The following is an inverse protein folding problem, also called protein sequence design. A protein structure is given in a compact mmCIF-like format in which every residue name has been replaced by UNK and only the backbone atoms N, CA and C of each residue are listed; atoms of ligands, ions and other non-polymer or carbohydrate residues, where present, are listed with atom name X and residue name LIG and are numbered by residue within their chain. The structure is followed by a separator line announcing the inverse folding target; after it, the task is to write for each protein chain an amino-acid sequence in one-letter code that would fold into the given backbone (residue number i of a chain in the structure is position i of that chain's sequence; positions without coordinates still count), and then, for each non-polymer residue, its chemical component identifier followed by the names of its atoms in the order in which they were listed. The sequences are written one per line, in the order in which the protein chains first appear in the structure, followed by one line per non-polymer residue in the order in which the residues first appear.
data_IF_072338538670
#
_entry.id   IF_072338538670
#
_cell.length_a   1.000
_cell.length_b   1.000
_cell.length_c   1.000
_cell.angle_alpha   90.00
_cell.angle_beta   90.00
_cell.angle_gamma   90.00
#
_symmetry.space_group_name_H-M   'P 1'
#
loop_
_entity.id
_entity.type
_entity.pdbx_description
1 polymer ?
#
# COMPACT_ATOMS: atom_id res chain seq x y z
N UNK A 1 -25.11 1.27 -29.53
CA UNK A 1 -24.13 2.56 -30.02
C UNK A 1 -24.98 3.67 -30.20
N UNK A 2 -24.41 4.55 -29.56
CA UNK A 2 -26.00 5.36 -29.53
C UNK A 2 -26.20 6.66 -30.76
N UNK A 3 -26.98 6.53 -32.06
CA UNK A 3 -26.35 7.14 -33.25
C UNK A 3 -27.05 9.26 -32.50
N UNK A 4 -26.17 9.58 -33.13
CA UNK A 4 -26.20 11.23 -33.07
C UNK A 4 -26.78 11.39 -34.19
N UNK A 5 -28.29 12.38 -34.30
CA UNK A 5 -28.33 12.75 -35.03
C UNK A 5 -27.94 13.91 -35.77
N UNK A 6 -27.90 13.94 -37.21
CA UNK A 6 -26.98 14.84 -38.00
C UNK A 6 -26.78 16.70 -37.86
N UNK A 7 -27.57 16.81 -36.83
CA UNK A 7 -27.33 18.40 -35.92
C UNK A 7 -26.90 18.28 -35.45
N UNK A 8 -26.85 17.16 -34.17
CA UNK A 8 -26.02 17.08 -33.31
C UNK A 8 -24.50 16.98 -33.58
N UNK A 9 -24.02 16.31 -34.17
CA UNK A 9 -22.98 16.40 -35.08
C UNK A 9 -22.44 17.70 -35.69
N UNK A 10 -23.23 18.62 -36.07
CA UNK A 10 -22.77 20.08 -36.80
C UNK A 10 -22.48 20.40 -35.59
N UNK A 11 -23.40 20.71 -34.24
CA UNK A 11 -23.35 21.24 -33.27
C UNK A 11 -22.45 21.15 -32.33
N UNK A 12 -21.53 19.65 -32.41
CA UNK A 12 -20.60 19.42 -31.74
C UNK A 12 -18.89 20.18 -32.38
N UNK A 13 -19.06 19.56 -33.77
CA UNK A 13 -17.86 20.27 -34.47
C UNK A 13 -18.31 21.90 -34.58
N UNK A 14 -19.34 22.85 -34.35
CA UNK A 14 -19.32 24.12 -34.37
C UNK A 14 -18.37 24.64 -32.82
N UNK A 15 -18.97 23.90 -31.26
CA UNK A 15 -18.78 23.97 -30.11
C UNK A 15 -17.53 23.88 -30.05
N UNK A 16 -16.70 22.49 -30.90
CA UNK A 16 -15.17 22.19 -30.62
C UNK A 16 -14.07 23.44 -31.87
N UNK A 17 -14.95 23.81 -32.99
CA UNK A 17 -14.09 25.26 -33.63
C UNK A 17 -14.07 26.24 -32.64
N UNK A 18 -15.53 26.04 -32.03
CA UNK A 18 -15.28 28.13 -31.32
C UNK A 18 -14.18 27.55 -29.88
N UNK A 19 -14.17 26.43 -29.35
CA UNK A 19 -12.93 26.23 -28.14
C UNK A 19 -11.53 26.12 -29.21
N UNK A 20 -10.99 25.86 -30.37
CA UNK A 20 -9.90 25.99 -30.85
C UNK A 20 -9.83 27.40 -31.29
N UNK A 21 -10.71 27.80 -31.63
CA UNK A 21 -10.15 29.36 -31.55
C UNK A 21 -10.32 30.15 -30.50
N UNK A 22 -10.80 30.02 -29.78
CA UNK A 22 -10.70 30.96 -28.28
C UNK A 22 -8.78 30.29 -27.40
N UNK A 23 -9.05 29.18 -27.87
CA UNK A 23 -7.44 28.45 -27.54
C UNK A 23 -6.32 29.43 -28.24
N UNK A 24 -6.50 29.07 -29.58
CA UNK A 24 -5.38 29.95 -30.52
C UNK A 24 -5.51 31.52 -30.27
N UNK A 25 -6.60 32.64 -29.72
CA UNK A 25 -6.86 33.83 -29.29
C UNK A 25 -5.85 33.68 -28.15
N UNK A 26 -5.99 32.70 -26.73
CA UNK A 26 -5.56 33.24 -25.91
C UNK A 26 -4.02 32.53 -25.45
N UNK A 27 -3.39 31.75 -26.50
CA UNK A 27 -2.11 32.16 -26.99
C UNK A 27 -1.89 33.08 -27.51
N UNK A 28 -2.72 33.46 -28.41
CA UNK A 28 -1.90 34.81 -29.56
C UNK A 28 -1.47 36.08 -28.20
N UNK A 29 -2.66 36.48 -27.60
CA UNK A 29 -2.60 37.64 -26.63
C UNK A 29 -1.57 36.70 -25.64
N UNK A 30 -1.23 35.77 -25.22
CA UNK A 30 -0.28 35.84 -24.20
C UNK A 30 1.45 35.38 -24.93
N UNK A 31 1.18 35.36 -26.13
CA UNK A 31 2.51 35.90 -26.90
C UNK A 31 2.66 36.92 -27.01
N UNK A 32 1.41 38.03 -27.15
CA UNK A 32 1.39 39.48 -27.92
C UNK A 32 1.66 40.06 -27.00
N UNK A 33 1.52 40.12 -25.75
CA UNK A 33 2.29 41.22 -24.27
C UNK A 33 3.34 40.43 -23.84
N UNK A 34 4.05 41.02 -24.82
CA UNK A 34 5.75 40.70 -23.67
C UNK A 34 5.67 41.44 -22.16
N UNK A 35 5.56 40.89 -21.68
CA UNK A 35 6.29 41.13 -20.28
C UNK A 35 7.70 41.81 -20.01
N UNK A 36 7.23 43.27 -19.89
CA UNK A 36 8.81 43.99 -19.21
C UNK A 36 9.08 43.23 -17.77
N UNK A 37 10.18 42.38 -17.86
CA UNK A 37 11.17 41.80 -16.87
C UNK A 37 11.39 43.39 -16.19
N UNK A 38 11.71 43.67 -14.83
CA UNK A 38 12.01 44.38 -14.32
C UNK A 38 13.74 44.25 -14.47
N UNK A 39 14.66 44.99 -14.40
CA UNK A 39 15.63 44.91 -14.08
C UNK A 39 15.95 44.88 -12.82
N UNK A 40 16.37 44.03 -12.07
CA UNK A 40 16.61 43.73 -10.93
C UNK A 40 17.85 42.93 -10.71
N UNK A 41 19.24 43.61 -10.48
CA UNK A 41 20.30 43.39 -10.31
C UNK A 41 21.43 41.94 -10.56
N UNK A 42 21.73 42.17 -12.00
CA UNK A 42 22.60 40.88 -11.99
C UNK A 42 24.22 40.52 -11.23
N UNK A 43 24.11 41.44 -10.24
CA UNK A 43 25.41 41.03 -9.72
C UNK A 43 25.40 40.68 -8.65
N UNK A 44 24.31 40.16 -7.85
CA UNK A 44 24.50 38.89 -6.71
C UNK A 44 24.77 37.27 -7.73
N UNK A 45 24.14 37.56 -8.87
CA UNK A 45 24.35 36.03 -9.50
C UNK A 45 25.56 35.21 -9.97
N UNK A 46 26.44 36.60 -10.43
CA UNK A 46 27.70 36.20 -10.75
C UNK A 46 28.65 35.81 -9.56
N UNK A 47 28.84 36.84 -8.44
CA UNK A 47 29.16 36.37 -7.51
C UNK A 47 29.33 35.46 -6.59
N UNK A 48 27.60 34.43 -7.03
CA UNK A 48 27.60 33.19 -6.38
C UNK A 48 28.19 32.45 -7.25
N UNK A 49 28.06 32.74 -8.89
CA UNK A 49 28.94 31.53 -9.33
C UNK A 49 30.50 31.16 -9.75
N UNK A 50 31.17 32.71 -9.26
CA UNK A 50 32.53 32.89 -8.90
C UNK A 50 33.34 32.15 -7.73
N UNK A 51 32.25 31.97 -6.57
CA UNK A 51 32.70 31.22 -5.42
C UNK A 51 32.85 29.45 -5.47
N UNK A 52 32.12 28.96 -6.43
CA UNK A 52 31.91 27.90 -6.33
C UNK A 52 33.01 27.40 -7.81
N UNK A 53 33.61 27.99 -8.19
CA UNK A 53 35.01 27.66 -9.45
C UNK A 53 36.35 27.22 -8.64
N UNK A 54 36.48 28.04 -7.58
CA UNK A 54 37.54 27.69 -6.82
C UNK A 54 37.97 26.26 -6.01
N UNK A 55 36.91 25.41 -6.41
CA UNK A 55 36.59 24.69 -5.87
C UNK A 55 37.47 22.86 -6.69
N UNK A 56 37.50 23.24 -8.11
CA UNK A 56 37.73 22.16 -8.79
C UNK A 56 38.98 22.45 -9.48
N UNK A 57 39.69 23.14 -9.42
CA UNK A 57 41.28 22.78 -9.62
C UNK A 57 42.32 22.78 -8.73
N UNK A 58 42.63 21.35 -8.89
CA UNK A 58 43.52 20.83 -7.77
C UNK A 58 44.13 19.31 -8.39
N UNK A 59 44.36 19.49 -10.24
CA UNK A 59 44.89 18.19 -10.58
C UNK A 59 45.99 18.33 -11.49
N UNK A 60 47.35 18.19 -10.47
CA UNK A 60 48.64 18.29 -11.50
C UNK A 60 48.60 17.55 -11.92
N UNK A 61 48.96 17.96 -13.29
CA UNK A 61 49.41 17.16 -14.86
C UNK A 61 50.66 17.03 -14.50
N UNK A 62 51.46 16.13 -14.33
CA UNK A 62 52.51 16.45 -14.87
C UNK A 62 53.02 15.63 -16.61
N UNK A 63 53.26 17.05 -17.05
CA UNK A 63 54.32 17.40 -18.54
C UNK A 63 55.63 16.64 -18.11
N UNK A 64 55.91 15.56 -18.54
CA UNK A 64 57.92 15.53 -19.10
C UNK A 64 58.04 16.08 -19.93
N UNK A 65 59.69 17.07 -19.48
CA UNK A 65 60.46 17.00 -20.93
C UNK A 65 61.37 16.93 -20.20
N UNK A 66 62.27 16.64 -21.11
CA UNK A 66 63.76 15.71 -21.58
C UNK A 66 65.00 16.40 -21.16
N UNK A 67 66.32 15.52 -21.40
CA UNK A 67 67.61 15.90 -21.39
C UNK A 67 68.29 15.98 -20.34
N UNK A 68 69.49 15.53 -19.96
CA UNK A 68 70.68 15.33 -20.37
C UNK A 68 70.49 13.90 -19.66
N UNK A 69 72.27 13.58 -20.36
CA UNK A 69 73.52 12.69 -20.36
C UNK A 69 73.97 12.95 -18.77
N UNK A 70 74.23 11.73 -18.44
CA UNK A 70 75.50 11.73 -17.77
C UNK A 70 75.54 10.05 -16.85
N UNK A 71 76.45 9.38 -17.44
CA UNK A 71 77.21 7.96 -16.73
C UNK A 71 77.44 8.32 -15.32
N UNK A 72 76.75 7.45 -14.95
CA UNK A 72 77.48 6.59 -13.28
C UNK A 72 76.92 5.71 -12.55
N UNK A 73 77.61 4.13 -12.96
CA UNK A 73 77.31 2.90 -12.49
C UNK A 73 77.10 3.16 -11.19
N UNK A 74 76.24 2.46 -10.18
CA UNK A 74 76.30 1.73 -8.26
C UNK A 74 74.57 1.56 -8.58
N UNK A 75 75.16 0.28 -7.56
CA UNK A 75 74.30 -0.75 -7.29
C UNK A 75 72.63 -1.09 -7.66
N UNK A 76 72.01 -2.00 -7.49
CA UNK A 76 70.68 -2.25 -7.81
C UNK A 76 70.46 -2.46 -6.24
N UNK A 77 69.56 -1.28 -5.39
CA UNK A 77 68.81 -2.02 -4.57
C UNK A 77 67.38 -2.31 -4.66
N UNK A 78 67.18 -3.17 -4.40
CA UNK A 78 65.95 -4.15 -3.71
C UNK A 78 64.90 -2.86 -4.01
N UNK A 79 63.71 -3.16 -4.96
CA UNK A 79 62.58 -2.55 -4.38
C UNK A 79 61.77 -2.67 -3.17
N UNK A 80 61.54 -2.06 -2.72
CA UNK A 80 61.15 -1.53 -0.90
C UNK A 80 59.94 -1.17 -1.50
N UNK A 81 59.14 -2.36 -1.29
CA UNK A 81 57.41 -2.32 -1.34
C UNK A 81 57.21 -1.52 -0.81
N UNK A 82 56.11 0.12 -1.13
CA UNK A 82 56.05 1.08 -0.18
C UNK A 82 54.55 0.55 -0.11
N UNK A 83 54.28 -0.06 0.72
CA UNK A 83 52.47 -0.54 0.83
C UNK A 83 52.07 0.80 1.49
N UNK A 84 51.21 0.98 0.48
CA UNK A 84 50.54 2.47 1.10
C UNK A 84 49.49 2.36 2.35
N UNK A 85 49.76 2.95 3.31
CA UNK A 85 49.20 2.61 4.87
C UNK A 85 47.87 2.95 4.54
N UNK A 86 46.97 3.22 3.58
CA UNK A 86 45.67 3.20 3.18
C UNK A 86 44.88 2.42 2.86
N UNK A 87 45.66 1.01 2.51
CA UNK A 87 44.93 -0.15 1.88
C UNK A 87 44.86 -1.12 2.49
N UNK A 88 45.54 -1.38 3.73
CA UNK A 88 45.58 -2.60 4.78
C UNK A 88 43.55 -1.94 5.48
N UNK A 89 42.55 -2.22 4.43
CA UNK A 89 41.33 -2.67 5.51
C UNK A 89 42.06 -4.17 6.85
N UNK A 90 42.94 -3.99 7.53
CA UNK A 90 42.61 -4.76 8.74
C UNK A 90 40.98 -5.68 8.68
N UNK A 91 40.93 -6.50 8.34
CA UNK A 91 39.57 -7.58 9.04
C UNK A 91 39.56 -7.25 10.79
N UNK A 92 39.03 -6.21 10.78
CA UNK A 92 38.43 -5.98 12.50
C UNK A 92 37.80 -7.46 13.05
N UNK A 93 38.11 -7.69 13.83
CA UNK A 93 36.87 -9.51 14.54
C UNK A 93 35.90 -8.77 15.24
N UNK A 94 34.72 -9.89 14.55
CA UNK A 94 33.89 -9.76 15.12
C UNK A 94 32.91 -9.21 16.30
N UNK A 95 34.16 -9.31 17.02
CA UNK A 95 33.47 -8.77 18.60
C UNK A 95 33.22 -7.22 18.62
N UNK A 96 33.47 -6.62 17.86
CA UNK A 96 33.30 -4.75 17.87
C UNK A 96 31.96 -4.79 17.60
N UNK A 97 30.89 -5.05 17.35
CA UNK A 97 29.41 -5.17 16.81
C UNK A 97 28.99 -4.83 18.77
N UNK A 98 28.08 -3.40 19.06
CA UNK A 98 27.00 -3.71 19.31
C UNK A 98 25.87 -4.98 19.79
N UNK A 99 25.08 -5.34 20.74
CA UNK A 99 24.31 -6.29 20.72
C UNK A 99 22.90 -6.18 19.89
N UNK A 100 23.26 -4.57 19.87
CA UNK A 100 22.00 -4.18 18.69
C UNK A 100 22.35 -4.23 17.39
N UNK A 101 23.45 -4.04 16.78
CA UNK A 101 24.36 -4.08 15.27
C UNK A 101 24.24 -6.13 15.03
N UNK A 102 24.58 -6.96 16.14
CA UNK A 102 24.71 -7.84 16.44
C UNK A 102 23.12 -8.26 16.01
N UNK A 103 22.06 -7.86 16.75
CA UNK A 103 21.15 -8.46 16.43
C UNK A 103 20.29 -7.94 15.05
N UNK A 104 20.17 -7.61 14.46
CA UNK A 104 20.11 -6.63 12.79
C UNK A 104 20.84 -7.57 12.34
N UNK A 105 22.00 -7.82 11.82
CA UNK A 105 22.29 -8.48 11.32
C UNK A 105 22.00 -9.88 11.16
N UNK A 106 22.21 -10.36 12.68
CA UNK A 106 21.73 -11.65 12.78
C UNK A 106 19.81 -12.22 11.78
N UNK A 107 18.94 -10.71 12.36
CA UNK A 107 17.79 -10.99 12.06
C UNK A 107 17.76 -10.85 10.21
N UNK A 108 18.67 -9.46 9.93
CA UNK A 108 18.87 -9.80 8.17
C UNK A 108 19.15 -11.26 7.39
N UNK A 109 20.42 -11.61 8.23
CA UNK A 109 21.02 -12.97 7.77
C UNK A 109 19.77 -14.12 7.66
N UNK A 110 19.43 -14.29 8.66
CA UNK A 110 18.11 -15.27 8.64
C UNK A 110 16.74 -15.12 8.02
N UNK A 111 16.32 -13.88 7.22
CA UNK A 111 15.14 -13.75 6.95
C UNK A 111 15.07 -13.18 5.58
N UNK A 112 16.38 -12.54 4.83
CA UNK A 112 16.58 -11.56 3.92
C UNK A 112 16.38 -13.14 2.47
N UNK A 113 16.48 -14.06 2.69
CA UNK A 113 15.97 -15.26 1.41
C UNK A 113 14.87 -15.39 1.48
N UNK A 114 13.92 -15.24 2.39
CA UNK A 114 12.53 -15.44 2.41
C UNK A 114 11.61 -14.30 1.65
N UNK A 115 12.19 -12.87 1.86
CA UNK A 115 12.08 -11.73 0.67
C UNK A 115 12.04 -11.48 -0.54
N UNK A 116 11.13 -11.73 -1.58
CA UNK A 116 11.42 -11.68 -2.80
C UNK A 116 11.04 -10.51 -3.75
N UNK A 117 11.61 -10.28 -4.78
CA UNK A 117 11.04 -9.19 -5.52
C UNK A 117 9.52 -9.51 -6.50
N UNK A 118 8.91 -8.49 -6.79
CA UNK A 118 7.88 -8.94 -7.32
C UNK A 118 8.12 -7.70 -8.16
N UNK A 119 7.86 -8.45 -9.61
CA UNK A 119 7.96 -7.53 -10.98
C UNK A 119 6.40 -7.78 -11.53
N UNK A 120 5.89 -6.64 -12.44
CA UNK A 120 4.46 -7.21 -13.20
C UNK A 120 4.44 -6.45 -14.39
N UNK A 121 3.54 -7.41 -15.32
CA UNK A 121 3.77 -6.60 -16.28
C UNK A 121 2.09 -5.92 -16.90
N UNK A 122 1.51 -5.42 -17.12
CA UNK A 122 0.36 -4.45 -17.40
C UNK A 122 0.26 -4.44 -19.06
N UNK A 123 -0.39 -4.03 -19.84
CA UNK A 123 -0.94 -3.78 -20.88
C UNK A 123 -1.10 -2.45 -20.82
N UNK A 124 -0.42 -1.63 -22.32
CA UNK A 124 -0.56 -0.61 -22.81
C UNK A 124 -1.18 -0.57 -24.10
N UNK A 125 -1.38 0.55 -24.77
CA UNK A 125 -1.22 0.71 -26.15
C UNK A 125 -1.03 1.36 -26.85
N UNK A 126 -0.53 1.38 -28.12
CA UNK A 126 0.49 1.62 -28.98
C UNK A 126 -0.27 3.17 -29.27
N UNK A 127 0.80 3.88 -30.57
CA UNK A 127 -0.10 4.51 -31.43
C UNK A 127 -1.55 4.22 -32.29
N UNK A 128 -0.98 3.00 -32.38
CA UNK A 128 -2.27 2.03 -33.43
C UNK A 128 -3.08 1.75 -32.75
N UNK A 129 -3.22 2.15 -31.24
CA UNK A 129 -4.15 1.41 -30.31
C UNK A 129 -4.14 0.10 -29.83
N UNK A 130 -3.12 -0.68 -30.41
CA UNK A 130 -2.69 -2.25 -30.32
C UNK A 130 -2.55 -2.58 -29.10
N UNK A 131 -3.03 -3.21 -28.70
CA UNK A 131 -2.09 -3.64 -27.02
C UNK A 131 -0.61 -4.11 -26.79
N UNK A 132 0.37 -3.59 -26.29
CA UNK A 132 1.65 -4.18 -26.09
C UNK A 132 2.15 -3.89 -24.15
N UNK A 133 2.63 -5.32 -24.28
CA UNK A 133 3.13 -5.54 -22.98
C UNK A 133 4.04 -4.17 -22.72
N UNK A 134 3.90 -4.02 -21.36
CA UNK A 134 4.56 -2.46 -20.40
C UNK A 134 5.05 -2.91 -19.41
N UNK A 135 6.33 -2.84 -18.87
CA UNK A 135 6.37 -2.84 -17.09
C UNK A 135 5.05 -2.17 -15.99
N UNK A 136 5.01 -2.87 -15.68
CA UNK A 136 4.23 -2.36 -14.80
C UNK A 136 4.81 -2.21 -13.41
N UNK A 137 3.92 -2.30 -11.95
CA UNK A 137 4.50 -1.85 -11.32
C UNK A 137 6.01 -3.08 -10.38
N UNK A 138 6.69 -2.62 -9.35
CA UNK A 138 7.54 -3.40 -8.19
C UNK A 138 7.42 -3.31 -6.97
N UNK A 139 7.71 -4.18 -6.36
CA UNK A 139 7.13 -4.57 -5.17
C UNK A 139 7.66 -5.77 -4.31
N UNK A 140 7.84 -6.05 -2.99
CA UNK A 140 8.45 -6.85 -2.52
C UNK A 140 7.33 -7.99 -1.65
N UNK A 141 7.70 -9.03 -1.63
CA UNK A 141 6.81 -10.20 -0.92
C UNK A 141 7.82 -11.20 0.17
N UNK A 142 6.72 -11.97 0.90
CA UNK A 142 7.78 -12.48 1.92
C UNK A 142 7.08 -13.83 1.47
N UNK A 143 7.96 -14.98 1.07
CA UNK A 143 7.66 -17.10 1.22
C UNK A 143 6.92 -16.90 2.34
N UNK A 144 5.95 -17.56 2.68
CA UNK A 144 5.08 -17.93 3.75
C UNK A 144 4.94 -19.51 3.92
N UNK A 145 5.47 -19.84 3.43
CA UNK A 145 5.52 -21.60 2.66
C UNK A 145 6.34 -22.14 1.79
N UNK A 146 7.12 -23.33 2.32
CA UNK A 146 7.46 -24.04 1.34
C UNK A 146 7.41 -24.60 -0.28
N UNK A 147 6.18 -24.50 -0.67
CA UNK A 147 5.16 -24.98 -1.23
C UNK A 147 5.09 -23.55 -2.67
N UNK A 148 5.82 -22.40 -1.91
CA UNK A 148 5.71 -21.62 -3.07
C UNK A 148 4.47 -20.65 -2.48
N UNK A 149 4.19 -20.23 -1.65
CA UNK A 149 3.40 -19.29 -1.60
C UNK A 149 4.00 -18.17 -0.92
N UNK A 150 3.34 -16.95 -1.20
CA UNK A 150 4.57 -15.78 -1.21
C UNK A 150 2.90 -14.56 -0.72
N UNK A 151 3.07 -13.92 0.15
CA UNK A 151 2.57 -12.87 1.14
C UNK A 151 2.65 -11.51 0.66
N UNK A 152 2.23 -10.68 -0.13
CA UNK A 152 2.34 -9.80 -0.48
C UNK A 152 1.08 -8.31 -0.22
N UNK A 153 1.29 -7.32 -0.66
CA UNK A 153 0.13 -6.13 -0.84
C UNK A 153 -0.85 -6.34 -2.26
N UNK A 154 -2.10 -6.30 -2.07
CA UNK A 154 -3.47 -6.14 -3.94
C UNK A 154 -2.41 -5.04 -4.60
N UNK A 155 -1.75 -4.10 -3.92
CA UNK A 155 -1.58 -2.66 -4.72
C UNK A 155 -0.28 -3.24 -5.53
N UNK A 156 0.28 -4.16 -5.28
CA UNK A 156 1.76 -4.16 -6.00
C UNK A 156 1.87 -5.19 -6.99
N UNK A 157 0.35 -5.87 -7.24
CA UNK A 157 0.00 -6.82 -8.08
C UNK A 157 -1.31 -6.12 -9.05
N UNK A 158 -1.66 -4.73 -8.63
CA UNK A 158 -2.66 -4.27 -9.35
C UNK A 158 -2.82 -4.19 -10.88
N UNK A 159 -3.58 -4.42 -12.06
CA UNK A 159 -3.46 -4.29 -12.81
C UNK A 159 -2.77 -5.07 -13.78
N UNK A 160 -1.83 -5.92 -13.03
CA UNK A 160 -1.06 -7.11 -13.88
C UNK A 160 -1.81 -8.02 -14.67
N UNK A 161 -1.30 -8.19 -15.63
CA UNK A 161 -1.14 -9.08 -16.76
C UNK A 161 -0.32 -10.58 -16.50
N UNK A 162 0.68 -10.54 -15.64
CA UNK A 162 1.79 -11.31 -15.32
C UNK A 162 2.73 -10.82 -14.17
N UNK A 163 2.52 -11.61 -13.35
CA UNK A 163 3.57 -11.79 -12.33
C UNK A 163 4.90 -12.63 -12.27
N UNK A 164 5.68 -11.78 -11.82
CA UNK A 164 7.19 -12.75 -11.67
C UNK A 164 7.46 -12.24 -10.20
N UNK A 165 8.32 -13.20 -9.72
CA UNK A 165 9.10 -13.40 -8.50
C UNK A 165 10.34 -13.92 -8.62
N UNK A 166 11.34 -12.69 -8.14
CA UNK A 166 13.01 -13.32 -8.15
C UNK A 166 12.93 -13.32 -6.65
N UNK A 167 13.55 -14.81 -6.82
CA UNK A 167 14.64 -15.25 -5.71
C UNK A 167 15.82 -14.16 -5.14
N UNK A 168 16.69 -14.96 -4.22
CA UNK A 168 17.57 -14.31 -3.15
C UNK A 168 18.68 -14.61 -4.42
N UNK A 169 18.83 -16.02 -5.11
CA UNK A 169 19.62 -16.43 -5.74
C UNK A 169 19.90 -15.78 -7.13
N UNK A 170 19.02 -14.96 -7.74
CA UNK A 170 18.48 -14.16 -9.12
C UNK A 170 17.29 -14.93 -9.98
N UNK A 171 17.00 -16.10 -9.53
CA UNK A 171 15.98 -16.65 -10.16
C UNK A 171 14.91 -16.23 -10.24
N UNK A 172 14.32 -16.30 -11.36
CA UNK A 172 12.57 -15.74 -11.75
C UNK A 172 11.51 -16.55 -11.91
N UNK A 173 10.30 -16.60 -11.57
CA UNK A 173 9.66 -17.14 -11.70
C UNK A 173 7.95 -16.73 -11.95
N UNK A 174 7.47 -17.17 -12.67
CA UNK A 174 6.41 -16.74 -12.89
C UNK A 174 5.13 -17.25 -11.70
N UNK A 175 4.82 -16.56 -11.55
CA UNK A 175 3.40 -16.22 -10.15
C UNK A 175 1.99 -16.21 -10.30
N UNK A 176 1.04 -16.90 -9.74
CA UNK A 176 0.37 -17.04 -10.01
C UNK A 176 -1.26 -16.30 -8.62
N UNK A 177 -2.21 -15.41 -8.81
CA UNK A 177 -2.19 -15.10 -8.06
C UNK A 177 -3.82 -16.10 -7.49
N UNK A 178 -3.87 -16.65 -6.13
CA UNK A 178 -4.32 -17.10 -5.06
C UNK A 178 -5.59 -16.54 -5.22
N UNK A 179 -5.72 -15.53 -4.44
CA UNK A 179 -6.68 -14.67 -4.10
C UNK A 179 -6.23 -13.44 -3.83
N UNK A 180 -6.72 -12.31 -3.37
CA UNK A 180 -7.12 -11.17 -2.89
C UNK A 180 -7.63 -10.53 -1.59
N UNK A 181 -7.37 -9.75 -0.81
CA UNK A 181 -8.01 -9.17 0.11
C UNK A 181 -7.84 -7.75 -0.17
N UNK A 182 -8.98 -6.99 -0.80
CA UNK A 182 -8.86 -5.16 -1.07
C UNK A 182 -8.94 -4.32 0.30
N UNK A 183 -9.82 -5.25 0.96
CA UNK A 183 -9.74 -4.27 2.39
C UNK A 183 -8.97 -4.30 2.99
N UNK A 184 -8.29 -5.14 3.15
CA UNK A 184 -6.98 -4.78 4.07
C UNK A 184 -5.39 -5.16 3.01
N UNK A 185 -5.74 -5.11 1.64
CA UNK A 185 -4.52 -4.64 1.00
C UNK A 185 -3.65 -5.90 0.97
N UNK A 186 -3.98 -6.94 0.92
CA UNK A 186 -3.11 -8.15 0.78
C UNK A 186 -3.45 -9.45 -0.22
N UNK A 187 -2.35 -10.10 -0.84
CA UNK A 187 -2.42 -10.66 -1.67
C UNK A 187 -1.95 -11.97 -1.62
N UNK A 188 -1.57 -13.32 -2.00
CA UNK A 188 -1.59 -14.71 -1.77
C UNK A 188 -0.95 -14.92 -3.12
N UNK A 189 -0.05 -15.03 -3.23
CA UNK A 189 0.43 -15.03 -4.70
C UNK A 189 1.27 -16.63 -4.44
N UNK A 190 1.37 -17.73 -5.92
CA UNK A 190 1.94 -18.72 -5.80
C UNK A 190 3.24 -19.19 -6.88
N UNK A 191 3.82 -19.10 -6.74
CA UNK A 191 5.06 -20.14 -8.02
C UNK A 191 5.31 -21.11 -7.71
N UNK A 192 6.30 -22.08 -8.52
CA UNK A 192 6.01 -23.42 -8.61
C UNK A 192 7.71 -23.72 -8.72
N UNK A 193 8.12 -23.80 -7.29
CA UNK A 193 9.86 -23.90 -7.17
C UNK A 193 10.16 -25.18 -7.73
N UNK A 194 11.38 -25.22 -8.70
CA UNK A 194 11.83 -26.73 -9.37
C UNK A 194 11.56 -27.84 -8.17
N UNK A 195 11.49 -29.17 -7.50
CA UNK A 195 11.79 -29.75 -7.25
C UNK A 195 13.22 -29.56 -6.50
N UNK A 196 13.34 -30.44 -5.26
CA UNK A 196 14.59 -30.16 -4.31
C UNK A 196 14.62 -28.47 -3.91
N UNK A 197 14.01 -27.59 -4.53
CA UNK A 197 14.82 -26.53 -3.91
C UNK A 197 14.51 -25.93 -2.13
N UNK A 198 15.03 -25.76 -1.56
CA UNK A 198 14.68 -25.48 -0.42
C UNK A 198 14.60 -23.90 -0.40
N UNK A 199 13.49 -23.73 0.05
CA UNK A 199 12.71 -22.31 0.18
C UNK A 199 13.22 -21.64 1.67
N UNK A 200 13.76 -20.77 2.04
CA UNK A 200 13.75 -20.09 3.06
C UNK A 200 11.97 -19.38 3.34
N UNK A 201 11.70 -19.71 4.54
CA UNK A 201 10.34 -19.18 4.94
C UNK A 201 10.25 -18.07 6.12
N UNK A 202 9.61 -16.57 5.77
CA UNK A 202 9.25 -16.12 6.87
C UNK A 202 8.49 -16.83 8.01
N UNK A 203 8.71 -16.78 9.09
CA UNK A 203 8.03 -16.98 10.31
C UNK A 203 7.14 -15.54 11.01
N UNK A 204 5.78 -15.80 11.60
CA UNK A 204 4.98 -15.64 11.94
C UNK A 204 4.95 -15.09 13.55
N UNK A 205 4.92 -13.93 13.46
CA UNK A 205 4.84 -13.45 15.59
C UNK A 205 3.86 -13.04 15.71
N UNK A 206 3.44 -12.29 16.42
CA UNK A 206 2.10 -11.87 16.97
C UNK A 206 1.97 -10.53 17.09
N UNK A 207 1.17 -9.61 16.35
CA UNK A 207 0.98 -8.48 16.42
C UNK A 207 -0.20 -7.96 17.81
N UNK A 208 -0.52 -8.50 18.29
CA UNK A 208 -1.76 -7.91 19.53
C UNK A 208 -0.85 -7.18 20.83
N UNK A 209 0.02 -8.40 20.77
CA UNK A 209 1.09 -7.54 21.66
C UNK A 209 1.81 -6.75 21.79
N UNK A 210 2.07 -5.87 20.61
CA UNK A 210 2.94 -5.17 20.24
C UNK A 210 2.70 -4.14 21.49
N UNK A 211 3.57 -3.36 21.45
CA UNK A 211 4.04 -2.07 22.84
C UNK A 211 4.75 -0.60 21.54
N UNK A 212 4.07 0.51 22.08
CA UNK A 212 4.37 1.27 21.23
C UNK A 212 6.43 1.74 21.68
N UNK A 213 7.28 2.34 20.84
CA UNK A 213 8.65 1.81 20.94
C UNK A 213 9.45 0.76 21.04
N UNK A 214 8.19 -0.67 20.82
CA UNK A 214 8.76 -1.59 20.52
C UNK A 214 9.67 -1.40 18.92
N UNK A 215 11.08 -2.04 19.20
CA UNK A 215 11.57 -2.09 18.00
C UNK A 215 11.56 -3.31 16.84
N UNK A 216 11.44 -2.33 15.76
CA UNK A 216 10.92 -3.23 14.49
C UNK A 216 12.02 -3.12 12.98
N UNK A 217 12.43 -3.58 12.38
CA UNK A 217 13.07 -4.05 11.35
C UNK A 217 12.14 -4.20 9.80
N UNK A 218 12.45 -3.57 9.12
CA UNK A 218 11.97 -3.77 7.37
C UNK A 218 12.49 -4.38 6.35
N UNK A 219 12.33 -5.43 5.55
CA UNK A 219 12.66 -5.82 4.63
C UNK A 219 12.38 -5.87 3.81
N UNK A 220 13.00 -4.72 2.36
CA UNK A 220 12.44 -4.95 1.13
C UNK A 220 13.59 -5.19 0.03
N UNK A 221 12.57 -5.73 -0.94
CA UNK A 221 13.49 -6.07 -2.80
C UNK A 221 13.30 -5.21 -3.34
N UNK A 222 13.23 -3.84 -3.48
CA UNK A 222 12.78 -3.07 -4.47
C UNK A 222 13.09 -3.17 -6.00
N UNK A 223 14.35 -3.65 -6.29
CA UNK A 223 14.96 -3.77 -7.57
C UNK A 223 15.49 -5.30 -7.97
N UNK A 224 15.24 -6.35 -7.28
CA UNK A 224 15.71 -7.79 -7.10
C UNK A 224 16.67 -7.99 -7.59
N UNK A 225 17.75 -7.26 -6.93
CA UNK A 225 18.85 -7.16 -6.53
C UNK A 225 19.54 -7.30 -5.03
N UNK A 226 20.09 -6.56 -4.54
CA UNK A 226 20.28 -6.52 -2.57
C UNK A 226 19.37 -6.20 -2.02
N UNK A 227 18.87 -6.85 -0.95
CA UNK A 227 17.55 -6.72 -0.15
C UNK A 227 18.06 -5.56 0.87
N UNK A 228 16.74 -4.31 1.20
CA UNK A 228 16.92 -3.21 2.01
C UNK A 228 16.59 -3.81 3.26
N UNK A 229 17.56 -3.22 4.44
CA UNK A 229 17.28 -3.61 5.93
C UNK A 229 17.01 -1.57 6.09
N UNK A 230 15.69 -1.56 6.83
CA UNK A 230 15.73 -0.07 7.58
C UNK A 230 14.93 -0.67 9.17
N UNK A 231 15.61 -0.23 10.24
CA UNK A 231 14.89 -0.24 11.28
C UNK A 231 14.65 0.95 11.96
N UNK A 232 13.28 0.81 12.74
CA UNK A 232 12.56 1.28 14.01
C UNK A 232 12.23 1.25 14.83
N UNK A 233 11.04 2.06 15.11
CA UNK A 233 10.01 1.32 16.12
C UNK A 233 8.45 1.18 15.76
N UNK A 234 7.92 1.19 16.30
CA UNK A 234 6.43 0.48 17.00
C UNK A 234 6.00 2.55 17.45
N UNK A 235 5.61 3.07 15.92
CA UNK A 235 5.43 4.62 16.28
C UNK A 235 4.02 4.59 17.32
N UNK A 236 2.60 3.70 16.91
CA UNK A 236 1.25 4.08 17.01
C UNK A 236 0.69 2.78 16.75
N UNK A 237 -0.60 2.11 17.39
CA UNK A 237 -1.13 0.89 16.90
C UNK A 237 -2.76 1.45 16.75
N UNK A 238 -2.99 0.79 16.19
CA UNK A 238 -5.01 0.94 16.08
C UNK A 238 -5.00 1.56 14.82
N UNK A 239 -4.09 2.17 14.31
CA UNK A 239 -4.42 3.40 13.39
C UNK A 239 -5.62 2.96 12.20
N UNK A 240 -6.56 3.51 11.43
CA UNK A 240 -7.68 3.34 9.98
C UNK A 240 -6.79 4.49 9.64
N UNK A 241 -6.54 3.75 8.41
CA UNK A 241 -6.06 4.74 7.48
C UNK A 241 -6.45 4.41 6.00
N UNK A 242 -7.33 5.53 5.58
CA UNK A 242 -7.60 5.98 4.32
C UNK A 242 -6.75 5.96 3.09
N UNK A 243 -6.82 4.75 2.04
CA UNK A 243 -6.07 4.91 0.71
C UNK A 243 -6.68 5.75 -0.21
N UNK A 244 -6.04 6.00 -1.18
CA UNK A 244 -6.61 7.03 -2.57
C UNK A 244 -7.40 6.69 -3.34
N UNK A 245 -8.27 5.04 -3.53
CA UNK A 245 -9.34 4.53 -3.42
C UNK A 245 -10.40 4.79 -2.41
N UNK A 246 -10.29 5.29 -1.60
CA UNK A 246 -11.20 5.90 -0.75
C UNK A 246 -11.65 4.23 0.08
N UNK A 247 -10.70 3.12 0.04
CA UNK A 247 -10.45 2.12 1.06
C UNK A 247 -10.50 2.39 2.54
N UNK A 248 -10.74 1.83 3.53
CA UNK A 248 -10.22 2.54 4.92
C UNK A 248 -9.67 0.91 5.60
N UNK A 249 -7.96 0.71 5.34
CA UNK A 249 -7.40 -0.31 6.12
C UNK A 249 -7.34 0.05 7.37
N UNK A 250 -8.01 -0.67 8.77
CA UNK A 250 -8.01 -0.71 9.68
C UNK A 250 -6.80 -1.49 10.70
N UNK A 251 -7.14 -0.88 12.25
CA UNK A 251 -6.00 -1.48 12.92
C UNK A 251 -4.23 -1.21 12.26
N UNK A 252 -4.14 -0.46 11.48
CA UNK A 252 -2.52 -0.11 11.09
C UNK A 252 -1.55 -0.34 11.98
N UNK A 253 -0.55 -0.68 11.82
CA UNK A 253 0.88 -0.37 12.70
C UNK A 253 1.32 0.78 11.95
N UNK A 254 1.94 2.26 12.83
CA UNK A 254 2.48 2.89 12.31
C UNK A 254 3.77 2.52 13.20
N UNK A 255 4.78 3.14 12.02
CA UNK A 255 5.96 3.01 12.43
C UNK A 255 7.25 4.17 11.61
N UNK A 256 8.28 4.02 12.15
CA UNK A 256 9.01 5.48 11.64
C UNK A 256 10.25 4.41 10.81
N UNK A 257 10.21 3.32 10.90
CA UNK A 257 10.96 2.47 9.95
C UNK A 257 10.78 3.19 8.38
N UNK A 258 11.91 3.26 7.61
CA UNK A 258 11.69 4.27 6.33
C UNK A 258 11.15 2.79 5.38
N UNK A 259 10.07 3.53 5.13
CA UNK A 259 9.20 2.52 4.01
C UNK A 259 9.26 3.59 3.01
N UNK A 260 9.66 3.11 1.94
CA UNK A 260 9.98 3.22 0.49
C UNK A 260 9.26 2.57 -0.51
N UNK A 261 9.04 2.84 -2.20
CA UNK A 261 8.28 1.97 -3.02
C UNK A 261 9.35 1.41 -3.25
N UNK A 262 8.51 0.24 -3.21
CA UNK A 262 9.63 -1.41 -3.34
C UNK A 262 10.21 -2.51 -2.07
N UNK A 263 9.98 -1.65 -0.71
CA UNK A 263 9.19 -2.24 0.87
C UNK A 263 7.53 -2.78 1.00
N UNK A 264 7.13 -2.16 -0.02
CA UNK A 264 5.48 -2.42 0.09
C UNK A 264 5.89 -3.94 -0.09
N UNK A 265 4.47 -4.35 0.44
CA UNK A 265 4.68 -6.24 0.69
C UNK A 265 5.44 -7.20 0.97
N UNK A 266 6.48 -6.11 1.29
CA UNK A 266 7.46 -6.85 2.50
C UNK A 266 7.38 -6.93 4.09
N UNK A 267 8.20 -7.67 4.95
CA UNK A 267 7.90 -7.64 5.93
C UNK A 267 8.22 -6.69 6.91
N UNK A 268 7.78 -6.37 8.46
CA UNK A 268 7.89 -5.91 9.17
C UNK A 268 7.95 -7.13 10.17
N UNK A 269 9.26 -6.35 10.65
CA UNK A 269 10.22 -7.91 12.06
C UNK A 269 10.05 -7.09 13.01
N UNK A 270 9.68 -8.23 14.07
CA UNK A 270 10.55 -8.10 15.31
C UNK A 270 11.97 -8.34 15.41
N UNK A 271 12.32 -7.90 16.89
CA UNK A 271 13.83 -8.21 17.30
C UNK A 271 14.27 -9.85 17.23
N UNK A 272 13.54 -10.39 16.85
CA UNK A 272 13.50 -11.97 16.88
C UNK A 272 13.77 -12.51 14.94
N UNK A 273 13.37 -11.58 14.71
CA UNK A 273 12.71 -11.73 13.02
C UNK A 273 11.68 -12.81 12.80
N UNK A 274 10.44 -12.34 13.68
CA UNK A 274 9.43 -12.69 13.46
C UNK A 274 8.57 -11.59 12.43
N UNK A 275 7.63 -11.86 11.85
CA UNK A 275 7.17 -10.91 10.87
C UNK A 275 6.08 -10.79 11.93
N UNK A 276 5.75 -9.22 11.93
CA UNK A 276 4.54 -8.40 13.02
C UNK A 276 3.74 -7.84 12.21
N UNK A 277 4.18 -7.79 11.27
CA UNK A 277 2.96 -6.94 9.78
C UNK A 277 3.45 -6.96 8.70
N UNK A 278 2.74 -6.38 7.46
CA UNK A 278 3.34 -6.47 6.23
C UNK A 278 3.37 -5.18 5.99
N UNK A 279 4.57 -4.39 5.21
CA UNK A 279 4.69 -2.80 5.10
C UNK A 279 3.53 -2.59 3.42
N UNK A 280 3.41 -1.58 3.84
CA UNK A 280 2.25 -0.77 3.00
C UNK A 280 2.29 0.16 2.75
N UNK A 281 2.11 1.17 2.74
CA UNK A 281 2.38 2.75 2.40
C UNK A 281 3.19 3.53 3.45
N UNK A 282 2.96 4.88 2.65
CA UNK A 282 3.93 6.16 3.69
C UNK A 282 2.66 6.88 4.05
N UNK A 283 2.47 7.75 4.66
CA UNK A 283 1.69 9.09 4.75
C UNK A 283 2.69 10.16 4.31
N UNK A 284 2.85 10.82 3.05
CA UNK A 284 3.66 11.67 2.13
C UNK A 284 3.44 11.88 1.27
N UNK A 285 3.14 13.74 1.51
CA UNK A 285 3.06 14.16 0.34
C UNK A 285 4.20 14.58 -0.99
N UNK A 286 5.55 14.04 -0.42
CA UNK A 286 6.37 13.51 -1.18
C UNK A 286 6.42 12.81 -2.42
N UNK A 287 5.82 11.67 -1.84
CA UNK A 287 6.14 10.26 -2.13
C UNK A 287 7.38 9.20 -1.79
N UNK A 288 7.85 10.24 -0.93
CA UNK A 288 9.51 9.76 0.17
C UNK A 288 8.92 9.53 1.47
N UNK A 289 9.38 8.66 2.29
CA UNK A 289 9.22 8.10 3.60
C UNK A 289 9.68 9.29 4.13
N UNK A 290 8.57 10.18 4.97
CA UNK A 290 8.57 11.20 6.10
C UNK A 290 9.18 10.83 7.46
N UNK A 291 9.07 9.63 7.50
CA UNK A 291 8.93 8.80 9.24
C UNK A 291 7.98 8.83 9.77
N UNK A 292 6.56 8.45 8.81
CA UNK A 292 5.66 8.04 9.40
C UNK A 292 5.38 6.97 7.89
N UNK A 293 5.35 5.56 8.00
CA UNK A 293 4.73 4.37 7.30
C UNK A 293 3.93 3.38 8.46
N UNK A 294 3.35 2.53 7.72
CA UNK A 294 2.07 1.71 8.04
C UNK A 294 2.51 0.53 7.27
N UNK A 295 2.16 -0.39 8.31
CA UNK A 295 2.23 -1.79 8.22
C UNK A 295 0.67 -3.00 8.51
N UNK A 296 0.14 -3.65 7.71
CA UNK A 296 -1.32 -4.27 7.41
C UNK A 296 -0.54 -5.15 9.09
N UNK A 297 -1.12 -5.59 10.36
CA UNK A 297 -0.85 -6.42 11.16
C UNK A 297 -1.05 -7.95 11.03
N UNK A 298 0.22 -8.95 11.52
CA UNK A 298 0.36 -9.83 10.95
C UNK A 298 -0.51 -11.14 11.56
N UNK A 299 -1.76 -10.58 12.49
CA UNK A 299 -2.47 -11.60 12.86
C UNK A 299 -3.71 -10.97 11.81
N UNK A 300 -4.21 -10.07 11.62
CA UNK A 300 -4.82 -9.99 10.08
C UNK A 300 -4.70 -11.01 9.13
N UNK A 301 -3.34 -10.72 8.55
CA UNK A 301 -3.06 -11.37 7.44
C UNK A 301 -2.97 -13.14 7.64
N UNK A 302 -2.84 -13.43 9.23
CA UNK A 302 -2.68 -15.13 8.81
C UNK A 302 -4.20 -15.01 8.85
N UNK A 303 -5.30 -14.63 9.35
CA UNK A 303 -6.35 -14.77 9.12
C UNK A 303 -7.13 -14.57 7.19
N UNK A 304 -6.49 -13.75 6.79
CA UNK A 304 -6.83 -13.48 5.43
C UNK A 304 -5.61 -14.66 4.80
N UNK A 305 -4.44 -15.28 4.91
CA UNK A 305 -3.89 -15.95 4.43
C UNK A 305 -4.62 -16.87 4.42
N UNK A 306 -5.05 -17.94 5.27
CA UNK A 306 -5.76 -19.14 5.93
C UNK A 306 -7.43 -19.35 5.49
N UNK A 307 -8.03 -18.06 5.10
CA UNK A 307 -9.01 -18.13 3.91
C UNK A 307 -9.12 -17.94 2.32
N UNK A 308 -8.17 -17.11 2.05
CA UNK A 308 -7.51 -17.43 0.62
C UNK A 308 -6.75 -18.80 -0.11
N UNK A 309 -6.04 -19.38 1.10
CA UNK A 309 -5.43 -20.90 0.77
C UNK A 309 -6.31 -22.19 0.61
N UNK A 310 -7.72 -21.50 1.51
CA UNK A 310 -8.82 -22.90 1.92
C UNK A 310 -9.94 -22.45 0.67
N UNK A 311 -10.06 -21.35 0.72
CA UNK A 311 -11.16 -20.86 0.08
C UNK A 311 -10.90 -20.12 -1.35
N UNK A 312 -9.58 -19.32 -1.71
CA UNK A 312 -9.33 -18.71 -2.97
C UNK A 312 -10.21 -17.15 -2.87
N UNK A 313 -10.82 -17.07 -1.71
CA UNK A 313 -11.36 -16.10 -1.22
C UNK A 313 -11.13 -15.40 0.48
N UNK A 314 -11.36 -13.94 0.72
CA UNK A 314 -11.56 -14.30 2.41
C UNK A 314 -13.33 -14.27 2.04
N UNK A 315 -13.72 -14.88 3.09
CA UNK A 315 -14.97 -15.18 3.50
C UNK A 315 -15.29 -14.18 4.58
N UNK A 316 -16.08 -12.98 4.24
CA UNK A 316 -16.82 -11.96 5.45
C UNK A 316 -18.61 -12.21 5.55
N UNK A 317 -18.29 -12.15 7.03
CA UNK A 317 -19.42 -12.45 7.38
C UNK A 317 -20.61 -11.15 7.14
N UNK A 318 -21.84 -11.31 7.06
CA UNK A 318 -22.51 -10.01 7.06
C UNK A 318 -24.23 -10.40 7.44
N UNK A 319 -24.56 -9.29 7.84
CA UNK A 319 -26.41 -9.20 8.13
C UNK A 319 -27.05 -8.86 6.67
N UNK A 320 -27.73 -10.09 5.95
CA UNK A 320 -28.23 -9.93 4.72
C UNK A 320 -29.27 -8.69 4.29
N UNK A 321 -28.90 -7.57 5.25
CA UNK A 321 -29.67 -6.10 5.15
C UNK A 321 -28.79 -5.05 4.67
N UNK A 322 -29.54 -4.22 3.94
CA UNK A 322 -29.23 -2.56 3.07
C UNK A 322 -29.24 -1.73 4.80
N UNK A 323 -27.84 -1.64 4.92
CA UNK A 323 -27.79 -0.29 6.14
C UNK A 323 -27.34 1.12 5.99
N UNK A 324 -28.03 1.92 6.58
CA UNK A 324 -27.88 3.27 6.32
C UNK A 324 -27.19 3.90 7.47
N UNK A 325 -25.99 4.52 7.50
CA UNK A 325 -25.52 4.75 8.87
C UNK A 325 -26.63 6.47 9.22
N UNK A 326 -27.36 6.51 10.27
CA UNK A 326 -27.99 7.55 10.89
C UNK A 326 -27.23 9.11 10.90
N UNK A 327 -27.92 10.13 10.70
CA UNK A 327 -27.26 11.50 11.01
C UNK A 327 -28.68 12.30 10.82
N UNK A 328 -28.40 13.24 11.41
CA UNK A 328 -29.32 14.70 12.39
C UNK A 328 -30.59 14.53 11.22
N UNK A 329 -30.14 15.18 9.76
CA UNK A 329 -31.13 14.89 8.94
C UNK A 329 -32.10 13.73 8.50
N UNK A 330 -31.47 12.52 8.61
CA UNK A 330 -32.30 10.85 8.19
C UNK A 330 -32.94 11.62 9.88
N UNK A 331 -32.61 11.53 11.19
CA UNK A 331 -33.08 11.21 12.29
C UNK A 331 -34.44 12.41 12.58
N UNK A 332 -34.20 13.47 12.15
CA UNK A 332 -35.40 14.66 11.89
C UNK A 332 -36.30 14.36 10.72
N UNK A 333 -35.79 14.29 9.89
CA UNK A 333 -36.77 13.61 8.71
C UNK A 333 -38.21 12.30 8.83
N UNK A 334 -37.11 11.54 9.46
CA UNK A 334 -37.89 10.30 9.97
C UNK A 334 -38.50 10.36 11.39
N UNK A 335 -38.19 11.89 11.92
CA UNK A 335 -38.98 11.91 13.79
C UNK A 335 -38.32 10.79 14.42
N UNK A 336 -37.36 10.42 14.46
CA UNK A 336 -36.03 9.39 15.25
C UNK A 336 -36.42 10.28 16.44
N UNK A 337 -36.18 9.00 17.69
CA UNK A 337 -35.65 9.76 18.93
C UNK A 337 -34.33 9.48 19.10
N UNK A 338 -33.46 9.07 17.63
CA UNK A 338 -31.95 8.36 18.09
C UNK A 338 -31.59 9.01 16.91
N UNK A 339 -30.25 9.96 16.88
CA UNK A 339 -29.16 10.44 15.59
C UNK A 339 -28.23 9.16 15.23
N UNK A 340 -27.97 8.14 16.08
CA UNK A 340 -26.67 7.60 16.15
C UNK A 340 -27.41 6.17 15.54
N UNK A 341 -26.84 5.00 14.68
CA UNK A 341 -27.17 3.48 14.28
C UNK A 341 -26.97 3.71 13.16
N UNK A 342 -27.28 2.46 12.58
CA UNK A 342 -27.23 1.94 11.62
C UNK A 342 -28.91 1.35 11.26
N UNK A 343 -29.98 2.70 10.45
CA UNK A 343 -31.07 2.26 9.80
C UNK A 343 -30.83 0.78 9.04
N UNK A 344 -31.90 -0.39 8.84
CA UNK A 344 -32.25 -1.31 8.39
C UNK A 344 -33.26 -0.56 7.11
N UNK A 345 -32.81 -0.08 5.96
CA UNK A 345 -33.16 0.31 4.94
C UNK A 345 -34.22 -0.60 4.47
N UNK A 346 -33.40 -2.12 3.80
CA UNK A 346 -33.97 -3.26 3.10
C UNK A 346 -33.48 -4.30 4.07
N UNK A 347 -34.61 -5.24 4.25
CA UNK A 347 -33.81 -7.16 4.45
C UNK A 347 -33.92 -7.70 3.46
N UNK A 348 -33.28 -8.58 3.02
CA UNK A 348 -32.61 -9.70 2.12
C UNK A 348 -33.64 -10.24 2.03
N UNK A 349 -35.07 -10.83 0.42
CA UNK A 349 -36.55 -11.32 1.31
C UNK A 349 -35.64 -13.45 0.97
N UNK A 350 -35.77 -13.61 2.17
CA UNK A 350 -35.52 -15.41 2.02
C UNK A 350 -34.33 -15.85 3.13
N UNK A 351 -33.76 -14.11 3.00
CA UNK A 351 -32.70 -14.47 3.96
C UNK A 351 -32.80 -14.43 5.95
N UNK A 352 -31.24 -15.27 6.08
CA UNK A 352 -31.50 -15.64 7.61
C UNK A 352 -31.62 -14.07 8.90
N UNK A 353 -31.34 -12.85 8.30
CA UNK A 353 -32.01 -11.68 8.87
C UNK A 353 -33.68 -11.72 8.64
N UNK A 354 -34.17 -12.04 7.56
CA UNK A 354 -35.54 -11.69 7.85
C UNK A 354 -36.46 -12.94 8.52
N UNK A 355 -35.81 -14.16 8.58
CA UNK A 355 -36.29 -15.48 9.36
C UNK A 355 -36.07 -15.24 11.03
N UNK A 356 -34.65 -14.10 11.31
CA UNK A 356 -34.90 -13.50 12.40
C UNK A 356 -35.55 -12.51 12.61
N UNK A 357 -36.18 -12.19 11.61
CA UNK A 357 -37.56 -10.98 12.47
C UNK A 357 -36.65 -10.03 12.25
N UNK A 358 -35.24 -9.85 11.29
CA UNK A 358 -35.01 -7.96 11.66
C UNK A 358 -35.76 -7.40 10.21
N UNK A 359 -36.44 -6.14 10.70
CA UNK A 359 -37.63 -5.72 9.43
C UNK A 359 -36.67 -4.39 8.68
N UNK A 360 -36.78 -4.62 7.33
CA UNK A 360 -36.43 -3.16 6.54
C UNK A 360 -37.52 -2.42 6.94
N UNK A 361 -37.46 -0.73 6.18
CA UNK A 361 -37.99 0.28 6.07
C UNK A 361 -39.27 0.21 5.09
N UNK A 362 -40.55 0.46 5.37
CA UNK A 362 -41.55 0.55 4.11
C UNK A 362 -41.55 1.83 3.20
N UNK A 363 -41.40 3.11 4.03
CA UNK A 363 -41.43 4.25 3.26
C UNK A 363 -40.28 5.00 2.70
N UNK A 364 -40.19 4.70 0.85
CA UNK A 364 -38.93 5.22 0.14
C UNK A 364 -38.75 6.62 0.06
N UNK A 365 -37.83 7.01 0.33
CA UNK A 365 -37.18 8.16 0.21
C UNK A 365 -35.97 8.42 -0.56
N UNK A 366 -35.76 9.92 -1.17
CA UNK A 366 -34.77 9.83 -2.06
C UNK A 366 -33.35 10.69 -1.14
N UNK A 367 -32.52 10.28 -1.30
CA UNK A 367 -31.74 11.50 -0.37
C UNK A 367 -30.25 10.83 -0.99
N UNK A 368 -29.97 12.36 -0.69
CA UNK A 368 -28.44 12.62 -1.32
C UNK A 368 -28.86 13.67 -2.61
N UNK A 369 -27.67 14.21 -3.25
CA UNK A 369 -27.86 15.45 -4.27
C UNK A 369 -26.97 14.34 -5.69
N UNK A 370 -27.86 14.93 -6.80
CA UNK A 370 -27.06 14.48 -7.80
C UNK A 370 -26.99 12.94 -7.76
N UNK A 371 -25.67 12.87 -8.82
CA UNK A 371 -25.11 10.95 -8.98
C UNK A 371 -25.01 10.02 -7.56
N UNK A 372 -25.15 10.74 -6.64
CA UNK A 372 -25.08 10.46 -5.01
C UNK A 372 -26.39 10.20 -4.97
N UNK A 373 -27.60 10.75 -5.33
CA UNK A 373 -28.99 10.49 -4.48
C UNK A 373 -29.02 8.86 -4.51
N UNK A 374 -29.47 8.12 -3.65
CA UNK A 374 -30.26 6.54 -3.34
C UNK A 374 -31.33 6.82 -3.02
N UNK A 375 -31.92 6.10 -3.49
CA UNK A 375 -33.28 5.56 -2.51
C UNK A 375 -33.59 4.84 -1.40
N UNK A 376 -33.39 5.13 -0.02
CA UNK A 376 -33.43 4.76 1.16
C UNK A 376 -34.97 4.18 1.67
N UNK A 377 -34.94 3.42 2.74
CA UNK A 377 -36.51 3.26 3.43
C UNK A 377 -36.82 3.65 4.47
N UNK A 378 -37.20 4.18 5.15
CA UNK A 378 -37.61 4.74 6.31
C UNK A 378 -38.51 4.38 7.05
N UNK A 379 -38.59 3.56 8.51
CA UNK A 379 -39.49 3.14 9.37
C UNK A 379 -38.91 1.11 9.42
N UNK A 380 -37.63 1.26 8.99
CA UNK A 380 -37.23 0.06 9.60
C UNK A 380 -36.82 -0.25 10.33
N UNK A 381 -36.21 -1.19 11.19
CA UNK A 381 -35.25 -1.57 12.69
C UNK A 381 -33.76 -0.47 12.87
N UNK A 382 -33.59 0.08 13.70
CA UNK A 382 -32.33 0.80 13.71
C UNK A 382 -31.30 -0.29 14.72
N UNK A 383 -30.31 -1.05 14.08
CA UNK A 383 -29.62 -1.25 14.72
C UNK A 383 -28.51 -0.74 15.80
N UNK A 384 -28.43 -0.36 16.95
CA UNK A 384 -27.86 -0.20 18.24
C UNK A 384 -26.51 -0.85 18.70
N UNK A 385 -26.81 -2.45 18.74
CA UNK A 385 -25.68 -2.76 19.16
C UNK A 385 -25.46 -4.45 18.42
N UNK A 386 -24.22 -4.62 18.68
CA UNK A 386 -23.82 -6.07 17.91
C UNK A 386 -23.26 -7.21 19.04
N UNK A 387 -23.28 -8.17 18.62
CA UNK A 387 -22.59 -8.91 20.00
C UNK A 387 -22.14 -8.60 21.09
N UNK A 388 -23.03 -7.75 21.84
CA UNK A 388 -22.64 -7.09 22.96
C UNK A 388 -21.88 -5.33 22.75
N UNK A 389 -21.65 -5.04 21.48
CA UNK A 389 -21.05 -4.24 21.42
C UNK A 389 -21.50 -2.99 20.16
N UNK A 390 -21.65 -1.70 21.19
CA UNK A 390 -22.72 -0.53 20.04
C UNK A 390 -22.10 -0.25 19.12
N UNK A 391 -23.27 -0.03 18.44
CA UNK A 391 -23.14 0.55 16.79
C UNK A 391 -23.62 1.49 16.63
N UNK A 392 -22.65 2.49 16.27
CA UNK A 392 -23.56 4.01 15.99
C UNK A 392 -23.08 4.14 14.32
N UNK A 393 -22.47 3.42 14.13
CA UNK A 393 -21.81 4.18 12.54
C UNK A 393 -21.58 2.32 11.63
N UNK A 394 -20.88 2.71 10.06
CA UNK A 394 -20.58 1.49 9.52
C UNK A 394 -19.52 0.78 9.69
N UNK A 395 -18.22 1.65 10.26
CA UNK A 395 -17.04 1.46 10.67
C UNK A 395 -16.93 0.61 11.91
N UNK A 396 -18.23 1.00 12.66
CA UNK A 396 -17.98 0.00 14.03
C UNK A 396 -18.62 -1.19 13.77
N UNK A 397 -19.83 -1.13 12.95
CA UNK A 397 -20.30 -2.55 12.28
C UNK A 397 -19.43 -3.24 11.62
N UNK A 398 -18.60 -2.76 10.01
CA UNK A 398 -17.71 -3.67 10.32
C UNK A 398 -16.70 -4.49 10.51
N UNK A 399 -16.13 -3.54 12.06
CA UNK A 399 -15.32 -3.80 12.89
C UNK A 399 -15.76 -4.92 13.50
N UNK A 400 -16.96 -5.02 13.91
CA UNK A 400 -17.54 -6.08 14.78
C UNK A 400 -17.52 -7.40 14.22
N UNK A 401 -17.78 -6.85 12.94
CA UNK A 401 -17.94 -8.29 12.22
C UNK A 401 -16.73 -8.60 11.31
N UNK A 402 -15.42 -8.20 11.45
CA UNK A 402 -14.38 -8.55 11.16
C UNK A 402 -13.84 -10.12 11.45
N UNK A 403 -14.06 -10.20 12.74
CA UNK A 403 -13.16 -11.53 13.34
C UNK A 403 -14.64 -12.62 13.41
N UNK A 404 -15.78 -12.11 12.95
CA UNK A 404 -16.99 -13.34 12.72
C UNK A 404 -16.94 -13.99 11.23
N UNK A 405 -17.35 -15.19 11.48
CA UNK A 405 -17.52 -16.12 10.42
C UNK A 405 -19.07 -16.11 9.97
N UNK A 406 -19.14 -16.80 8.77
CA UNK A 406 -20.58 -16.67 8.12
C UNK A 406 -21.52 -18.27 9.27
N UNK A 407 -22.28 -17.97 9.03
CA UNK A 407 -23.01 -18.69 10.12
C UNK A 407 -22.73 -19.27 11.44
N UNK A 408 -22.14 -17.63 11.29
CA UNK A 408 -22.29 -17.67 12.93
C UNK A 408 -23.01 -17.12 13.64
N UNK A 409 -23.90 -17.50 15.08
CA UNK A 409 -25.11 -16.84 15.69
C UNK A 409 -24.42 -15.68 16.71
N UNK A 410 -25.03 -14.35 16.42
CA UNK A 410 -24.64 -13.62 16.94
C UNK A 410 -25.61 -12.59 17.77
N UNK A 411 -26.05 -12.03 18.74
CA UNK A 411 -27.13 -11.16 19.39
C UNK A 411 -26.83 -9.68 18.60
N UNK A 412 -27.83 -9.05 18.48
CA UNK A 412 -28.23 -7.98 17.88
C UNK A 412 -29.49 -7.00 18.20
N UNK A 413 -28.99 -5.97 18.74
CA UNK A 413 -30.10 -5.47 19.61
C UNK A 413 -30.35 -4.08 18.93
N UNK A 414 -31.63 -4.25 18.46
CA UNK A 414 -32.39 -3.30 17.77
C UNK A 414 -33.46 -2.10 18.17
N UNK A 415 -33.67 -0.99 17.63
CA UNK A 415 -34.35 -0.10 17.79
C UNK A 415 -35.74 -0.23 17.24
N UNK A 416 -36.70 -0.77 17.45
CA UNK A 416 -38.17 -1.07 16.54
C UNK A 416 -39.50 0.26 17.29
N UNK A 417 -39.43 1.40 16.39
CA UNK A 417 -39.92 2.35 16.82
C UNK A 417 -39.29 2.71 18.19
N UNK A 418 -40.03 2.87 19.24
CA UNK A 418 -39.45 3.48 20.26
C UNK A 418 -39.73 2.13 21.46
N UNK A 419 -39.43 0.74 20.91
CA UNK A 419 -38.98 -0.80 21.99
C UNK A 419 -37.50 -0.92 21.43
N UNK A 420 -36.68 -1.12 22.27
CA UNK A 420 -35.74 -1.78 22.04
C UNK A 420 -36.41 -3.88 21.91
N UNK A 421 -35.45 -4.36 21.33
CA UNK A 421 -35.89 -5.58 20.57
C UNK A 421 -34.01 -6.51 20.27
N UNK A 422 -34.15 -7.39 21.18
CA UNK A 422 -32.97 -8.76 20.80
C UNK A 422 -33.22 -9.65 20.06
N UNK A 423 -32.54 -9.67 19.07
CA UNK A 423 -32.62 -10.28 17.61
C UNK A 423 -31.81 -11.32 17.94
N UNK A 424 -31.72 -13.03 17.92
CA UNK A 424 -30.33 -13.85 17.55
C UNK A 424 -30.38 -13.85 15.99
N UNK A 425 -29.40 -13.56 14.80
CA UNK A 425 -29.20 -13.44 14.04
C UNK A 425 -28.31 -14.70 13.67
N UNK A 426 -28.44 -15.38 12.42
CA UNK A 426 -27.33 -16.31 11.85
C UNK A 426 -26.54 -15.32 10.34
N UNK A 427 -25.64 -14.84 10.74
CA UNK A 427 -24.81 -14.34 9.78
C UNK A 427 -24.47 -15.28 8.38
N UNK A 428 -25.01 -14.28 7.61
CA UNK A 428 -24.19 -14.98 5.87
C UNK A 428 -23.12 -14.54 5.46
N UNK A 429 -22.70 -15.43 4.14
CA UNK A 429 -21.25 -14.59 3.42
C UNK A 429 -21.65 -13.57 3.01
N UNK A 430 -20.76 -12.37 3.07
CA UNK A 430 -21.53 -10.79 1.89
C UNK A 430 -20.58 -11.87 0.77
N UNK A 431 -21.74 -11.32 -0.13
CA UNK A 431 -21.48 -11.19 -1.60
C UNK A 431 -20.53 -9.85 -1.99
N UNK A 432 -19.48 -10.26 -2.42
CA UNK A 432 -19.14 -8.92 -2.95
C UNK A 432 -19.26 -9.04 -4.27
N UNK A 433 -20.36 -8.28 -4.58
CA UNK A 433 -20.38 -7.92 -6.64
C UNK A 433 -20.32 -6.98 -6.79
#
# INVERSE_FOLDING_TARGET
MKLYSRRQLILSAVVAGCFIALAAYGVGFYLGHGTKTPQGDTAELEALAESNTALTHRSGVFTTDDENTGSGSAPISEPVEQTSPYLTATAEPASRYTAEEKQNISVYENTNDAVVNITTETVGVNWFLEPIPQEGGSGSGSIIDSRGYILTNTHVIEDATKIFVSLSDGSQYNAKVIGVDRENDLAVLKFDPPANTQLTTIKFGDSDGLKVGQRVLAIGNPFGLTRTLTVGIVSALGRPIQTDKNVIIKNMIQTDTAINPGNSGGPLLDSDGKMIGINTMIYSTSGSSAGVGFAVPINTAKRVVSEIIKYGKVRRASIDAELVQLNASIANYAGLSIQRGLLVSRVKKDSNAEKAGLRGGANAVRYGIGKRAAVIYLGGDIITEIAGQAVSNLSEYYAVLEDKKPNESIDVTVLRGNKTVKLTLTLSERNDE
#
